data_IF_357120715332
#
_entry.id   IF_357120715332
#
_cell.length_a   1.000
_cell.length_b   1.000
_cell.length_c   1.000
_cell.angle_alpha   90.00
_cell.angle_beta   90.00
_cell.angle_gamma   90.00
#
_symmetry.space_group_name_H-M   'P 1'
#
loop_
_entity.id
_entity.type
_entity.pdbx_description
1 polymer ?
#
# COMPACT_ATOMS: atom_id res chain seq x y z
N UNK A 1 31.81 31.78 -33.41
CA UNK A 1 31.48 30.37 -33.39
C UNK A 1 30.12 30.05 -32.86
N UNK A 2 28.99 30.11 -33.92
CA UNK A 2 27.75 30.27 -33.07
C UNK A 2 27.23 29.05 -33.81
N UNK A 3 26.58 28.71 -32.17
CA UNK A 3 25.71 27.05 -31.94
C UNK A 3 24.83 27.05 -32.91
N UNK A 4 24.80 27.09 -34.22
CA UNK A 4 23.63 26.82 -34.87
C UNK A 4 23.70 25.36 -36.17
N UNK A 5 23.88 24.77 -35.46
CA UNK A 5 24.59 23.29 -36.59
C UNK A 5 24.47 22.40 -35.87
N UNK A 6 23.39 22.06 -34.72
CA UNK A 6 22.62 20.72 -33.67
C UNK A 6 21.30 20.62 -33.70
N UNK A 7 20.38 21.16 -34.65
CA UNK A 7 18.81 20.88 -34.33
C UNK A 7 18.47 20.46 -35.94
N UNK A 8 18.38 19.28 -36.06
CA UNK A 8 17.83 18.89 -37.31
C UNK A 8 16.60 17.99 -36.64
N UNK A 9 15.58 18.38 -37.16
CA UNK A 9 13.97 18.29 -36.59
C UNK A 9 13.77 17.19 -35.88
N UNK A 10 13.08 16.66 -34.96
CA UNK A 10 12.62 15.29 -34.49
C UNK A 10 11.35 15.21 -35.10
N UNK A 11 11.27 13.59 -36.07
CA UNK A 11 10.42 13.14 -36.72
C UNK A 11 10.07 12.56 -35.49
N UNK A 12 9.40 12.31 -34.96
CA UNK A 12 8.90 11.52 -33.60
C UNK A 12 8.31 9.81 -34.48
N UNK A 13 9.14 9.02 -34.31
CA UNK A 13 8.70 7.21 -34.93
C UNK A 13 8.69 6.41 -33.92
N UNK A 14 7.66 5.67 -34.38
CA UNK A 14 7.14 4.31 -33.24
C UNK A 14 7.92 3.01 -33.32
N UNK A 15 8.37 1.69 -32.76
CA UNK A 15 9.19 1.12 -32.36
C UNK A 15 9.26 0.14 -33.45
N UNK A 16 8.63 0.43 -34.51
CA UNK A 16 8.91 -0.15 -36.06
C UNK A 16 9.44 0.50 -37.18
N UNK A 17 9.90 1.45 -36.28
CA UNK A 17 10.46 2.56 -37.34
C UNK A 17 9.48 3.83 -37.92
N UNK A 18 8.15 3.61 -37.93
CA UNK A 18 7.28 4.36 -38.47
C UNK A 18 6.77 5.77 -38.31
N UNK A 19 7.12 6.86 -38.73
CA UNK A 19 6.96 8.11 -38.51
C UNK A 19 5.75 8.30 -38.08
N UNK A 20 5.38 9.05 -36.63
CA UNK A 20 3.77 8.80 -36.15
C UNK A 20 3.35 10.22 -35.80
N UNK A 21 4.42 11.34 -36.23
CA UNK A 21 3.97 12.66 -36.00
C UNK A 21 5.30 13.82 -36.76
N UNK A 22 4.49 14.63 -37.77
CA UNK A 22 5.78 15.58 -38.27
C UNK A 22 5.20 16.80 -38.31
N UNK A 23 5.63 17.82 -38.06
CA UNK A 23 5.28 18.96 -37.85
C UNK A 23 5.10 19.95 -39.37
N UNK A 24 4.29 20.42 -38.87
CA UNK A 24 3.79 20.95 -40.68
C UNK A 24 4.17 22.48 -40.78
N UNK A 25 4.90 23.06 -41.64
CA UNK A 25 5.05 23.81 -42.20
C UNK A 25 3.98 25.29 -42.38
N UNK A 26 2.53 24.82 -42.71
CA UNK A 26 1.47 25.37 -42.17
C UNK A 26 0.44 26.29 -41.60
N UNK A 27 1.37 26.80 -41.11
CA UNK A 27 0.73 27.60 -39.86
C UNK A 27 0.99 29.41 -40.39
N UNK A 28 0.46 30.10 -40.90
CA UNK A 28 0.64 31.63 -41.38
C UNK A 28 -0.33 32.56 -39.98
N UNK A 29 0.30 32.83 -39.09
CA UNK A 29 -0.57 34.01 -38.26
C UNK A 29 -0.57 35.32 -38.72
N UNK A 30 -2.04 35.52 -38.54
CA UNK A 30 -2.15 37.05 -38.83
C UNK A 30 -1.32 38.08 -38.54
N UNK A 31 -1.09 39.11 -39.15
CA UNK A 31 -0.36 40.63 -38.63
C UNK A 31 -1.35 41.78 -38.28
N UNK A 32 -0.64 41.51 -36.76
CA UNK A 32 -1.83 42.89 -36.14
C UNK A 32 -2.54 43.08 -35.22
N UNK A 33 -1.91 42.74 -34.08
CA UNK A 33 -2.40 43.36 -32.74
C UNK A 33 -1.21 42.93 -31.49
N UNK A 34 -0.85 43.69 -30.57
CA UNK A 34 0.13 43.72 -29.61
C UNK A 34 -0.69 44.04 -28.23
N UNK A 35 -0.95 42.42 -28.02
CA UNK A 35 -1.62 41.90 -26.68
C UNK A 35 -1.14 40.83 -26.47
N UNK A 36 0.25 40.74 -25.83
CA UNK A 36 1.04 39.55 -25.43
C UNK A 36 0.42 38.35 -24.46
N UNK A 37 -0.39 38.03 -24.40
CA UNK A 37 -0.78 37.38 -22.88
C UNK A 37 -0.11 36.04 -23.50
N UNK A 38 0.90 35.29 -22.68
CA UNK A 38 1.42 33.91 -22.90
C UNK A 38 0.63 32.85 -22.35
N UNK A 39 0.03 32.82 -23.67
CA UNK A 39 -0.73 31.65 -23.36
C UNK A 39 -0.12 30.23 -22.96
N UNK A 40 -0.08 29.79 -21.90
CA UNK A 40 0.25 28.50 -21.20
C UNK A 40 -0.20 27.01 -21.94
N UNK A 41 0.72 26.60 -22.63
CA UNK A 41 0.43 25.49 -23.44
C UNK A 41 0.32 24.21 -22.13
N UNK A 42 -1.34 24.06 -22.56
CA UNK A 42 -2.10 23.32 -22.00
C UNK A 42 -1.70 21.77 -21.92
N UNK A 43 -0.64 21.34 -22.46
CA UNK A 43 -0.19 19.94 -21.88
C UNK A 43 0.66 19.62 -20.91
N UNK A 44 -0.15 18.61 -20.21
CA UNK A 44 0.43 18.14 -18.78
C UNK A 44 1.85 17.47 -18.40
N UNK A 45 2.29 17.16 -19.90
CA UNK A 45 3.93 16.41 -20.12
C UNK A 45 4.72 17.73 -20.29
N UNK A 46 4.28 18.75 -20.54
CA UNK A 46 5.29 20.33 -20.66
C UNK A 46 5.50 20.32 -19.49
N UNK A 47 4.12 20.54 -18.12
CA UNK A 47 4.81 21.10 -17.16
C UNK A 47 5.30 19.86 -16.25
N UNK A 48 4.89 18.73 -16.32
CA UNK A 48 5.55 17.43 -15.50
C UNK A 48 7.37 17.80 -16.09
N UNK A 49 7.63 17.36 -17.99
CA UNK A 49 8.86 18.05 -17.65
C UNK A 49 9.81 19.32 -17.33
N UNK A 50 9.00 20.67 -17.46
CA UNK A 50 9.30 22.02 -16.52
C UNK A 50 9.92 21.49 -15.23
N UNK A 51 8.62 21.18 -14.42
CA UNK A 51 8.97 20.75 -13.31
C UNK A 51 10.50 19.95 -12.78
N UNK A 52 9.98 19.26 -13.57
CA UNK A 52 10.92 17.74 -13.16
C UNK A 52 12.81 18.55 -14.15
N UNK A 53 13.17 19.03 -14.69
CA UNK A 53 14.22 19.95 -15.13
C UNK A 53 14.49 21.29 -13.94
N UNK A 54 13.38 21.87 -13.69
CA UNK A 54 13.49 22.43 -12.34
C UNK A 54 13.76 21.71 -11.17
N UNK A 55 13.46 21.11 -10.76
CA UNK A 55 14.05 19.89 -9.50
C UNK A 55 15.47 19.67 -9.92
N UNK A 56 15.72 18.78 -10.90
CA UNK A 56 17.12 18.60 -11.12
C UNK A 56 18.25 19.29 -10.87
N UNK A 57 18.14 20.65 -11.64
CA UNK A 57 18.84 22.20 -11.67
C UNK A 57 18.88 22.33 -9.88
N UNK A 58 17.53 22.25 -9.00
CA UNK A 58 17.87 22.79 -7.98
C UNK A 58 18.58 21.55 -7.15
N UNK A 59 18.63 20.65 -7.15
CA UNK A 59 19.56 19.43 -7.06
C UNK A 59 21.11 19.76 -7.18
N UNK A 60 20.94 19.60 -8.49
CA UNK A 60 22.59 19.80 -8.76
C UNK A 60 22.96 21.11 -7.81
N UNK A 61 22.48 22.83 -7.91
CA UNK A 61 23.29 23.13 -7.79
C UNK A 61 23.32 23.36 -5.89
N UNK A 62 22.26 22.92 -5.60
CA UNK A 62 22.73 22.48 -4.13
C UNK A 62 23.62 21.55 -3.51
N UNK A 63 23.71 20.45 -4.28
CA UNK A 63 25.32 19.57 -4.04
C UNK A 63 26.31 20.21 -4.83
N UNK A 64 26.39 21.02 -5.63
CA UNK A 64 27.48 22.10 -5.85
C UNK A 64 27.79 23.06 -5.52
N UNK A 65 26.73 23.80 -4.53
CA UNK A 65 27.41 25.00 -3.70
C UNK A 65 25.97 24.60 -2.27
N UNK A 66 26.57 24.57 -1.34
CA UNK A 66 26.20 24.10 -0.18
C UNK A 66 25.43 25.54 0.51
N UNK A 67 25.54 26.38 0.32
CA UNK A 67 25.09 27.75 0.58
C UNK A 67 24.23 28.33 -0.15
N UNK A 68 23.17 27.31 -1.05
CA UNK A 68 22.55 27.99 -1.89
C UNK A 68 21.01 27.59 -1.38
N UNK A 69 20.08 28.46 -1.74
CA UNK A 69 18.54 28.34 -1.03
C UNK A 69 18.05 28.68 -2.19
N UNK A 70 17.27 27.62 -2.72
CA UNK A 70 16.27 27.78 -4.33
C UNK A 70 15.20 28.90 -3.67
N UNK A 71 15.05 29.63 -4.53
CA UNK A 71 13.54 30.90 -4.48
C UNK A 71 12.78 29.92 -4.53
N UNK A 72 11.82 29.22 -3.24
CA UNK A 72 10.35 28.71 -3.72
C UNK A 72 9.34 29.47 -4.26
N UNK A 73 9.21 29.06 -5.33
CA UNK A 73 7.57 29.95 -5.61
C UNK A 73 6.68 29.32 -4.86
N UNK A 74 5.97 30.19 -3.98
CA UNK A 74 5.04 29.75 -3.48
C UNK A 74 4.10 29.03 -4.18
N UNK A 75 4.30 27.87 -4.46
CA UNK A 75 2.84 27.34 -5.35
C UNK A 75 1.52 27.64 -4.30
N UNK A 76 1.12 28.39 -3.89
CA UNK A 76 0.06 28.06 -2.90
C UNK A 76 -1.07 27.04 -3.70
N UNK A 77 -1.11 26.00 -3.23
CA UNK A 77 -2.07 25.02 -3.06
C UNK A 77 -3.22 25.81 -2.18
N UNK A 78 -4.45 26.13 -3.14
CA UNK A 78 -5.47 27.14 -1.99
C UNK A 78 -6.22 25.96 -0.84
N UNK A 79 -5.45 25.41 0.24
CA UNK A 79 -6.68 25.48 0.61
C UNK A 79 -6.48 26.38 1.76
N UNK A 80 -8.54 26.51 1.24
CA UNK A 80 -9.22 27.41 1.81
C UNK A 80 -8.87 28.09 3.36
N UNK A 81 -7.66 28.09 3.78
CA UNK A 81 -7.69 28.74 5.11
C UNK A 81 -8.18 30.26 4.99
N UNK A 82 -9.89 30.45 5.36
CA UNK A 82 -10.56 31.47 6.02
C UNK A 82 -9.57 32.03 7.08
N UNK A 83 -9.12 33.47 6.86
CA UNK A 83 -8.44 34.09 7.71
C UNK A 83 -8.56 34.48 8.87
N UNK A 84 -8.20 34.35 9.76
CA UNK A 84 -8.08 35.01 11.02
C UNK A 84 -8.60 36.49 11.45
N UNK A 85 -10.38 36.37 11.01
CA UNK A 85 -10.48 37.78 11.95
C UNK A 85 -10.76 37.48 13.21
N UNK A 86 -10.58 38.64 14.53
CA UNK A 86 -10.55 38.57 16.27
C UNK A 86 -12.43 38.66 15.77
N UNK A 87 -12.27 36.97 16.35
CA UNK A 87 -13.71 37.11 17.76
C UNK A 87 -13.30 36.16 18.96
N UNK A 88 -12.96 37.30 20.00
CA UNK A 88 -12.69 36.70 21.30
C UNK A 88 -14.47 35.68 21.94
N UNK A 89 -14.26 34.59 21.73
CA UNK A 89 -15.69 33.75 22.20
C UNK A 89 -14.77 33.02 22.83
N UNK A 90 -14.95 32.15 24.06
CA UNK A 90 -14.76 30.97 24.84
C UNK A 90 -14.99 30.20 24.16
N UNK A 91 -14.42 28.99 23.92
CA UNK A 91 -14.59 27.67 23.59
C UNK A 91 -13.55 26.68 23.50
N UNK A 92 -12.30 26.46 24.46
CA UNK A 92 -11.36 25.70 24.19
C UNK A 92 -11.98 23.99 23.87
N UNK A 93 -11.68 23.78 22.42
CA UNK A 93 -11.98 22.26 21.97
C UNK A 93 -10.87 22.10 21.77
N UNK A 94 -10.01 21.38 22.82
CA UNK A 94 -9.00 20.46 22.46
C UNK A 94 -9.35 19.65 21.69
N UNK A 95 -9.12 19.30 20.66
CA UNK A 95 -8.98 18.07 19.87
C UNK A 95 -8.24 17.92 19.49
N UNK A 96 -7.75 16.76 20.48
CA UNK A 96 -6.56 16.22 20.51
C UNK A 96 -5.63 15.93 19.14
N UNK A 97 -4.53 16.81 18.95
CA UNK A 97 -3.74 16.32 17.46
C UNK A 97 -2.86 15.13 17.80
N UNK A 98 -1.88 14.62 16.56
CA UNK A 98 -1.74 13.39 16.71
C UNK A 98 -0.79 13.33 18.17
N UNK A 99 -0.25 12.48 18.29
CA UNK A 99 1.26 12.15 19.58
C UNK A 99 2.48 12.69 18.55
N UNK A 100 3.26 13.24 19.07
CA UNK A 100 4.44 13.83 18.30
C UNK A 100 5.45 12.49 18.38
N UNK A 101 5.92 12.55 17.33
CA UNK A 101 6.66 11.28 16.76
C UNK A 101 8.30 11.03 17.81
N UNK A 102 8.57 12.03 18.74
CA UNK A 102 9.65 12.11 19.66
C UNK A 102 8.97 11.35 21.12
N UNK A 103 7.95 11.53 21.17
CA UNK A 103 6.93 10.78 22.17
C UNK A 103 7.30 9.44 22.02
N UNK A 104 6.50 9.12 21.19
CA UNK A 104 6.16 7.54 20.47
C UNK A 104 7.27 6.82 20.47
N UNK A 105 8.48 7.51 20.20
CA UNK A 105 10.27 6.59 19.84
C UNK A 105 10.32 7.23 21.63
N UNK A 106 10.28 8.01 22.62
CA UNK A 106 10.81 8.24 23.89
C UNK A 106 10.09 6.53 24.68
N UNK A 107 9.15 6.30 24.47
CA UNK A 107 8.49 4.88 24.78
C UNK A 107 8.65 3.57 24.29
N UNK A 108 9.04 3.58 23.10
CA UNK A 108 9.66 2.35 22.58
C UNK A 108 10.70 1.82 23.17
N UNK A 109 11.38 0.88 23.66
CA UNK A 109 12.51 0.19 23.65
C UNK A 109 13.14 -1.29 23.03
N UNK A 110 14.46 -1.71 22.83
CA UNK A 110 14.54 -2.48 22.14
C UNK A 110 14.00 -4.04 22.77
N UNK A 111 13.45 -4.74 22.06
CA UNK A 111 12.52 -6.28 22.46
C UNK A 111 13.77 -6.44 23.25
N UNK A 112 13.52 -7.15 24.68
CA UNK A 112 14.28 -8.34 25.71
C UNK A 112 14.84 -9.40 25.29
N UNK A 113 15.67 -9.84 24.63
CA UNK A 113 16.32 -11.07 24.31
C UNK A 113 15.67 -12.64 24.77
N UNK A 114 14.86 -12.52 26.00
CA UNK A 114 14.26 -13.22 26.16
C UNK A 114 12.82 -13.81 25.26
N UNK A 115 12.36 -12.93 24.60
CA UNK A 115 11.49 -12.55 23.66
C UNK A 115 11.65 -13.22 21.96
N UNK A 116 12.60 -13.10 21.76
CA UNK A 116 13.17 -13.61 20.35
C UNK A 116 12.48 -14.63 19.98
N UNK A 117 12.20 -16.20 20.46
CA UNK A 117 11.30 -17.01 20.29
C UNK A 117 9.93 -17.03 19.81
N UNK A 118 9.66 -15.43 20.55
CA UNK A 118 7.81 -15.40 20.03
C UNK A 118 7.46 -15.25 19.10
N UNK A 119 6.58 -15.40 18.41
CA UNK A 119 5.59 -15.56 17.46
C UNK A 119 3.84 -15.26 17.30
N UNK A 120 3.36 -14.52 16.57
CA UNK A 120 2.13 -13.98 16.16
C UNK A 120 1.74 -15.31 15.63
N UNK A 121 0.96 -15.79 16.75
CA UNK A 121 0.35 -17.18 15.92
C UNK A 121 -0.77 -17.40 15.38
N UNK A 122 -1.43 -17.04 16.02
CA UNK A 122 -3.43 -16.88 15.83
C UNK A 122 -4.10 -15.76 16.09
N UNK A 123 -4.89 -15.39 15.32
CA UNK A 123 -6.19 -14.75 15.42
C UNK A 123 -7.61 -15.24 15.59
N UNK A 124 -8.13 -15.28 17.09
CA UNK A 124 -9.49 -16.08 17.47
C UNK A 124 -10.31 -14.74 17.35
N UNK A 125 -11.52 -15.79 15.98
CA UNK A 125 -12.92 -15.32 16.60
C UNK A 125 -13.55 -16.22 16.37
N UNK A 126 -15.20 -15.43 17.26
CA UNK A 126 -16.15 -16.54 17.75
C UNK A 126 -16.99 -17.06 16.23
N UNK A 127 -17.38 -17.81 15.72
CA UNK A 127 -18.25 -18.14 14.79
C UNK A 127 -19.59 -18.47 15.04
N UNK A 128 -20.81 -18.41 14.75
CA UNK A 128 -22.38 -18.76 14.94
C UNK A 128 -22.67 -19.99 13.82
N UNK A 129 -21.88 -20.66 12.86
CA UNK A 129 -22.47 -21.78 12.03
C UNK A 129 -21.34 -21.84 11.35
N UNK A 130 -20.47 -23.14 12.07
CA UNK A 130 -18.95 -23.74 11.37
C UNK A 130 -19.58 -24.21 9.86
N UNK A 131 -20.69 -24.49 9.38
CA UNK A 131 -21.32 -25.41 8.23
C UNK A 131 -21.32 -23.83 7.21
N UNK A 132 -21.23 -22.78 7.49
CA UNK A 132 -21.49 -21.43 6.66
C UNK A 132 -19.98 -20.74 6.75
N UNK A 133 -19.66 -20.63 7.75
CA UNK A 133 -18.19 -20.04 8.09
C UNK A 133 -17.04 -20.54 7.66
N UNK A 134 -16.95 -22.25 7.50
CA UNK A 134 -15.89 -23.01 6.75
C UNK A 134 -16.05 -23.15 5.72
N UNK A 135 -16.50 -23.28 4.76
CA UNK A 135 -16.90 -22.80 3.37
C UNK A 135 -16.85 -21.51 2.35
N UNK A 136 -16.77 -20.44 3.56
CA UNK A 136 -16.68 -19.04 3.22
C UNK A 136 -14.82 -19.31 3.40
N UNK A 137 -13.94 -19.72 4.22
CA UNK A 137 -12.86 -19.55 4.76
C UNK A 137 -12.25 -20.39 3.82
N UNK A 138 -12.47 -21.35 3.70
CA UNK A 138 -11.49 -22.95 2.88
C UNK A 138 -11.96 -22.87 1.17
N UNK A 139 -13.21 -22.56 0.85
CA UNK A 139 -13.48 -22.17 -0.42
C UNK A 139 -13.54 -21.54 -1.04
N UNK A 140 -13.87 -19.95 -0.63
CA UNK A 140 -13.99 -18.67 -1.15
C UNK A 140 -12.48 -17.96 -0.76
N UNK A 141 -12.18 -18.37 0.34
CA UNK A 141 -10.85 -17.74 0.63
C UNK A 141 -9.62 -18.58 0.50
N UNK A 142 -9.73 -19.63 -0.13
CA UNK A 142 -8.67 -20.78 0.00
C UNK A 142 -7.92 -20.88 1.14
N UNK A 143 -8.14 -21.13 2.31
CA UNK A 143 -7.64 -21.21 3.19
C UNK A 143 -7.61 -22.88 3.53
N UNK A 144 -6.85 -23.66 4.57
CA UNK A 144 -6.81 -25.20 4.83
C UNK A 144 -7.29 -25.33 6.05
N UNK A 145 -8.12 -26.17 6.32
CA UNK A 145 -8.43 -26.44 7.82
C UNK A 145 -7.20 -27.31 8.57
N UNK A 146 -6.20 -26.98 9.22
CA UNK A 146 -5.37 -27.41 9.86
C UNK A 146 -5.73 -28.40 10.79
N UNK A 147 -6.40 -28.21 12.11
CA UNK A 147 -6.55 -28.90 12.86
C UNK A 147 -8.58 -28.44 13.33
N UNK A 148 -9.30 -29.72 14.15
CA UNK A 148 -10.59 -29.40 14.60
C UNK A 148 -10.14 -29.54 15.86
N UNK A 149 -10.57 -29.11 16.88
CA UNK A 149 -10.55 -29.13 18.50
C UNK A 149 -11.79 -29.50 18.93
N UNK A 150 -12.26 -30.48 19.87
CA UNK A 150 -13.66 -30.68 20.50
C UNK A 150 -13.60 -30.81 22.29
N UNK A 151 -14.33 -29.87 22.82
CA UNK A 151 -14.21 -29.44 24.10
C UNK A 151 -15.84 -29.88 24.65
N UNK A 152 -16.00 -31.16 24.94
CA UNK A 152 -17.32 -31.30 25.53
C UNK A 152 -17.62 -31.39 26.64
N UNK A 153 -16.77 -30.69 27.48
CA UNK A 153 -16.71 -30.48 28.92
C UNK A 153 -17.58 -28.82 28.75
N UNK A 154 -16.46 -27.48 28.12
CA UNK A 154 -16.83 -26.44 27.63
C UNK A 154 -18.18 -26.20 26.76
N UNK A 155 -18.65 -27.97 25.89
CA UNK A 155 -19.48 -27.21 24.84
C UNK A 155 -18.90 -26.01 23.68
N UNK A 156 -18.19 -26.51 23.13
CA UNK A 156 -17.18 -25.53 22.02
C UNK A 156 -15.68 -26.15 21.64
N UNK A 157 -15.99 -25.62 19.76
CA UNK A 157 -15.56 -26.29 19.30
C UNK A 157 -14.21 -25.40 18.74
N UNK A 158 -12.55 -26.08 18.27
CA UNK A 158 -12.08 -25.27 17.91
C UNK A 158 -11.70 -25.57 16.44
N UNK A 159 -11.55 -24.70 15.59
CA UNK A 159 -11.28 -25.01 14.11
C UNK A 159 -9.86 -23.92 13.68
N UNK A 160 -8.77 -24.50 13.54
CA UNK A 160 -7.77 -23.45 13.08
C UNK A 160 -7.61 -23.63 11.35
N UNK A 161 -7.02 -22.90 10.94
CA UNK A 161 -7.44 -22.43 9.70
C UNK A 161 -5.90 -21.79 9.22
N UNK A 162 -4.84 -21.64 7.81
CA UNK A 162 -3.79 -20.86 7.28
C UNK A 162 -3.76 -21.54 6.23
N UNK A 163 -2.74 -20.77 5.56
CA UNK A 163 -2.41 -20.75 4.22
C UNK A 163 -1.56 -21.40 4.03
N UNK A 164 -1.40 -23.00 4.21
CA UNK A 164 -0.77 -23.85 3.96
C UNK A 164 -0.88 -25.46 3.01
N UNK A 165 0.10 -25.64 2.41
CA UNK A 165 -0.33 -26.96 1.52
C UNK A 165 -0.55 -28.15 2.32
N UNK A 166 -1.69 -28.74 1.48
CA UNK A 166 -1.88 -30.17 2.60
C UNK A 166 -0.71 -30.77 2.72
N UNK A 167 0.19 -31.40 1.92
CA UNK A 167 1.09 -31.82 2.02
C UNK A 167 1.97 -31.46 3.31
N UNK A 168 1.72 -30.62 3.89
CA UNK A 168 2.68 -30.15 5.10
C UNK A 168 2.03 -30.52 6.65
N UNK A 169 0.67 -30.93 6.23
CA UNK A 169 -0.26 -31.56 7.02
C UNK A 169 -0.11 -32.35 7.66
N UNK A 170 0.62 -32.67 9.36
CA UNK A 170 0.24 -34.19 9.41
C UNK A 170 -0.66 -35.03 9.15
N UNK A 171 -0.27 -36.29 9.47
CA UNK A 171 -2.09 -37.07 9.24
C UNK A 171 -1.91 -37.67 10.85
N UNK A 172 -0.91 -37.98 11.53
CA UNK A 172 -0.78 -38.11 13.23
C UNK A 172 -1.96 -36.95 14.26
N UNK A 173 -2.60 -37.46 14.38
CA UNK A 173 -3.08 -36.56 15.27
C UNK A 173 -2.48 -35.75 16.47
N UNK A 174 -1.24 -36.16 16.93
CA UNK A 174 -0.42 -35.64 18.43
C UNK A 174 -0.21 -34.57 17.33
N UNK A 175 0.70 -35.03 15.79
CA UNK A 175 1.85 -34.13 15.49
C UNK A 175 0.61 -33.19 14.51
N UNK A 176 -0.49 -33.06 14.09
CA UNK A 176 -0.92 -32.40 13.57
C UNK A 176 -1.45 -31.48 14.12
N UNK A 177 -1.87 -31.30 15.29
CA UNK A 177 -2.07 -30.59 16.71
C UNK A 177 -1.25 -29.79 17.11
N UNK A 178 0.36 -30.18 17.02
CA UNK A 178 1.36 -29.39 17.20
C UNK A 178 2.06 -28.66 15.96
N UNK A 179 1.49 -29.17 14.62
CA UNK A 179 1.57 -28.40 13.87
C UNK A 179 0.80 -27.06 13.52
N UNK A 180 -0.45 -27.35 13.90
CA UNK A 180 -1.49 -26.21 13.71
C UNK A 180 -1.44 -25.23 15.13
N UNK A 181 -1.06 -25.62 16.01
CA UNK A 181 -0.77 -24.82 17.25
C UNK A 181 1.27 -23.68 17.34
N UNK A 182 1.93 -24.06 15.96
CA UNK A 182 2.62 -23.71 15.77
C UNK A 182 3.07 -23.50 14.21
N UNK A 183 1.60 -23.42 13.96
CA UNK A 183 1.63 -22.66 12.41
C UNK A 183 1.49 -21.01 12.73
N UNK A 184 1.95 -20.01 11.67
CA UNK A 184 2.02 -18.60 12.58
C UNK A 184 0.88 -18.27 11.41
N UNK A 185 0.00 -16.84 11.83
CA UNK A 185 -0.76 -15.95 11.12
C UNK A 185 -2.78 -17.26 10.91
N UNK A 186 -2.63 -18.21 12.00
CA UNK A 186 -4.04 -19.03 11.88
C UNK A 186 -4.94 -18.18 12.28
N UNK A 187 -6.13 -18.53 11.98
CA UNK A 187 -7.43 -18.26 12.70
C UNK A 187 -8.19 -19.75 12.92
N UNK A 188 -8.05 -18.95 14.24
CA UNK A 188 -8.55 -20.30 15.60
C UNK A 188 -10.13 -19.30 15.16
N UNK A 189 -11.01 -20.33 14.62
CA UNK A 189 -12.87 -20.20 14.58
C UNK A 189 -12.91 -20.64 15.66
N UNK A 190 -13.63 -20.01 16.89
CA UNK A 190 -14.43 -20.79 17.81
C UNK A 190 -15.84 -21.01 18.09
N UNK A 191 -15.83 -22.30 17.80
CA UNK A 191 -17.92 -22.28 17.81
C UNK A 191 -18.41 -22.98 19.17
N UNK A 192 -19.00 -22.13 19.83
CA UNK A 192 -19.87 -22.35 21.67
C UNK A 192 -21.16 -23.00 20.31
N UNK A 193 -21.42 -24.28 20.78
CA UNK A 193 -22.36 -25.55 20.85
C UNK A 193 -23.98 -24.62 20.93
N UNK A 194 -24.56 -24.47 19.51
CA UNK A 194 -25.87 -24.16 20.08
C UNK A 194 -26.26 -22.88 18.91
N UNK A 195 -25.21 -22.04 19.28
CA UNK A 195 -25.30 -20.94 18.59
C UNK A 195 -26.01 -21.03 17.03
N UNK A 196 -25.82 -22.04 16.43
CA UNK A 196 -26.20 -22.15 15.20
C UNK A 196 -27.50 -22.24 15.38
N UNK A 197 -28.33 -22.23 16.58
CA UNK A 197 -29.86 -23.15 16.34
C UNK A 197 -30.40 -21.94 16.73
N UNK A 198 -30.29 -20.71 17.58
CA UNK A 198 -30.57 -19.43 17.68
C UNK A 198 -31.24 -18.40 16.92
N UNK A 199 -32.16 -18.52 16.58
CA UNK A 199 -32.12 -17.27 15.51
C UNK A 199 -31.87 -15.82 15.69
N UNK A 200 -32.20 -15.80 16.91
CA UNK A 200 -31.44 -14.15 17.54
C UNK A 200 -30.64 -13.93 18.13
N UNK A 201 -29.63 -14.98 17.79
CA UNK A 201 -27.92 -14.81 18.31
C UNK A 201 -27.19 -14.45 17.32
N UNK A 202 -26.50 -13.76 17.54
CA UNK A 202 -25.03 -13.21 16.83
C UNK A 202 -24.29 -12.64 17.25
N UNK A 203 -22.96 -12.57 16.80
CA UNK A 203 -21.72 -12.06 17.59
C UNK A 203 -21.60 -10.38 17.09
N UNK A 204 -20.72 -9.89 17.30
CA UNK A 204 -20.78 -8.48 17.50
C UNK A 204 -18.89 -8.42 16.41
N UNK A 205 -19.22 -7.43 16.05
CA UNK A 205 -18.19 -7.30 14.77
C UNK A 205 -17.02 -6.35 14.90
N UNK A 206 -17.24 -5.28 16.27
CA UNK A 206 -16.43 -4.48 16.45
C UNK A 206 -16.46 -3.07 16.11
N UNK A 207 -17.34 -3.36 14.52
CA UNK A 207 -17.13 -2.19 13.85
C UNK A 207 -18.09 -0.74 14.05
N UNK A 208 -19.14 -1.41 14.56
CA UNK A 208 -20.16 -0.85 15.65
C UNK A 208 -20.21 -0.48 17.23
N UNK A 209 -20.80 0.54 17.28
CA UNK A 209 -20.55 0.56 19.18
C UNK A 209 -21.10 -0.62 19.82
N UNK A 210 -20.17 -1.26 20.89
CA UNK A 210 -19.12 -0.41 21.55
C UNK A 210 -18.05 -1.05 20.73
N UNK A 211 -16.81 0.09 20.03
CA UNK A 211 -16.20 0.03 18.72
C UNK A 211 -15.17 -1.19 19.99
N UNK A 212 -14.13 -1.78 18.64
CA UNK A 212 -13.14 -2.50 19.15
C UNK A 212 -12.19 -3.08 18.33
N UNK A 213 -12.06 -4.40 18.04
CA UNK A 213 -11.59 -5.32 16.90
C UNK A 213 -12.42 -4.75 15.41
N UNK A 214 -11.11 -4.70 14.31
CA UNK A 214 -11.64 -4.01 13.41
C UNK A 214 -11.62 -5.00 11.53
N UNK A 215 -10.65 -5.55 11.92
CA UNK A 215 -10.58 -6.96 10.36
C UNK A 215 -8.95 -7.70 10.26
N UNK A 216 -9.82 -8.65 10.38
CA UNK A 216 -8.45 -9.08 9.52
C UNK A 216 -7.66 -8.82 7.85
N UNK A 217 -6.96 -9.08 7.93
CA UNK A 217 -6.29 -8.77 6.21
C UNK A 217 -5.69 -9.51 5.39
N UNK A 218 -5.78 -10.29 4.08
CA UNK A 218 -5.38 -10.84 3.11
C UNK A 218 -5.08 -9.94 2.14
N UNK A 219 -2.95 -10.18 2.39
CA UNK A 219 -2.80 -9.62 0.62
C UNK A 219 -2.46 -10.95 -0.33
N UNK A 220 -2.96 -9.99 -1.84
CA UNK A 220 -3.17 -10.74 -2.86
C UNK A 220 -2.61 -9.87 -4.05
N UNK A 221 -2.29 -10.71 -4.77
CA UNK A 221 -1.65 -10.49 -6.04
C UNK A 221 -2.30 -9.37 -6.78
N UNK A 222 -3.77 -9.52 -6.97
CA UNK A 222 -4.39 -8.62 -7.85
C UNK A 222 -5.70 -8.73 -7.03
N UNK A 223 -6.53 -7.24 -6.38
CA UNK A 223 -7.31 -7.29 -5.50
C UNK A 223 -8.39 -7.16 -6.30
N UNK A 224 -8.36 -6.28 -8.33
CA UNK A 224 -9.64 -6.32 -8.54
C UNK A 224 -9.87 -7.77 -9.35
N UNK A 225 -8.81 -8.84 -9.65
CA UNK A 225 -9.48 -10.17 -9.78
C UNK A 225 -9.74 -10.86 -8.83
N UNK A 226 -9.15 -10.70 -7.65
CA UNK A 226 -9.74 -11.03 -6.59
C UNK A 226 -11.03 -10.59 -6.05
N UNK A 227 -11.70 -9.63 -6.18
CA UNK A 227 -13.12 -9.24 -6.06
C UNK A 227 -13.82 -9.33 -6.90
N UNK A 228 -13.72 -9.64 -8.28
CA UNK A 228 -14.04 -10.37 -9.10
C UNK A 228 -14.82 -11.67 -8.99
N UNK A 229 -14.20 -12.17 -8.36
CA UNK A 229 -14.41 -13.82 -8.12
C UNK A 229 -14.97 -13.72 -6.78
N UNK A 230 -15.03 -13.15 -6.17
CA UNK A 230 -15.75 -12.95 -4.61
C UNK A 230 -17.37 -12.73 -4.85
N UNK A 231 -17.29 -11.52 -6.32
CA UNK A 231 -18.73 -11.18 -6.74
C UNK A 231 -19.69 -12.28 -6.93
N UNK A 232 -18.52 -13.09 -8.52
CA UNK A 232 -19.07 -14.09 -8.91
C UNK A 232 -19.55 -15.18 -7.90
N UNK A 233 -19.11 -15.43 -6.77
CA UNK A 233 -19.33 -16.26 -5.63
C UNK A 233 -20.32 -15.68 -4.37
N UNK A 234 -20.89 -14.51 -4.87
CA UNK A 234 -22.04 -13.97 -4.30
C UNK A 234 -21.59 -13.20 -2.52
N UNK A 235 -20.10 -12.97 -2.67
CA UNK A 235 -19.85 -12.68 -1.58
C UNK A 235 -20.08 -11.16 -1.08
N UNK A 236 -20.79 -10.68 0.24
CA UNK A 236 -21.04 -9.40 1.07
C UNK A 236 -19.87 -8.72 0.94
N UNK A 237 -19.89 -7.20 0.08
CA UNK A 237 -19.00 -6.27 0.50
C UNK A 237 -19.15 -4.95 1.12
N UNK A 238 -18.37 -4.82 2.29
CA UNK A 238 -18.54 -3.67 2.87
C UNK A 238 -17.83 -2.33 2.29
N UNK A 239 -17.51 -2.68 1.14
CA UNK A 239 -16.49 -1.99 0.13
C UNK A 239 -15.87 -2.19 -1.34
N UNK A 240 -15.98 -1.93 -2.12
CA UNK A 240 -15.51 -2.23 -3.42
C UNK A 240 -14.09 -1.89 -3.93
N UNK A 241 -13.08 -2.40 -4.65
CA UNK A 241 -11.98 -1.82 -4.74
C UNK A 241 -11.94 -0.51 -5.20
N UNK A 242 -12.94 0.31 -6.22
CA UNK A 242 -13.33 1.57 -6.28
C UNK A 242 -14.23 2.57 -5.92
N UNK A 243 -14.68 1.70 -4.51
CA UNK A 243 -15.38 3.02 -3.82
C UNK A 243 -14.94 3.87 -2.80
N UNK A 244 -15.26 5.11 -2.57
CA UNK A 244 -14.47 6.35 -1.56
C UNK A 244 -13.40 6.66 -2.44
N UNK A 245 -12.38 7.13 -1.05
CA UNK A 245 -11.28 7.92 -1.73
C UNK A 245 -9.65 6.59 -2.13
N UNK A 246 -9.90 6.19 -1.17
CA UNK A 246 -8.96 4.73 -1.34
C UNK A 246 -9.37 3.64 -2.82
N UNK A 247 -8.73 3.75 -3.86
CA UNK A 247 -8.80 2.65 -4.77
C UNK A 247 -7.37 1.95 -4.40
N UNK A 248 -8.49 0.53 -5.30
CA UNK A 248 -6.99 -0.73 -5.05
C UNK A 248 -7.41 -1.57 -3.51
N UNK A 249 -8.06 -0.89 -2.91
CA UNK A 249 -8.68 -2.34 -1.52
C UNK A 249 -9.79 -2.26 -1.19
N UNK A 250 -10.30 -3.60 -1.26
CA UNK A 250 -12.06 -4.04 -0.41
C UNK A 250 -11.70 -4.03 0.68
N UNK A 251 -13.09 -4.38 1.56
CA UNK A 251 -13.62 -4.93 2.54
C UNK A 251 -14.92 -5.82 2.27
N UNK A 252 -14.94 -7.23 2.45
CA UNK A 252 -15.53 -8.51 2.74
C UNK A 252 -16.23 -8.28 3.68
N UNK A 253 -17.62 -9.16 3.91
CA UNK A 253 -18.20 -9.58 5.02
C UNK A 253 -17.94 -11.53 5.11
N UNK A 254 -17.56 -11.43 6.31
CA UNK A 254 -17.77 -13.69 6.18
C UNK A 254 -19.14 -13.64 6.99
N UNK A 255 -19.75 -14.92 6.91
CA UNK A 255 -21.04 -15.05 7.48
C UNK A 255 -21.75 -14.68 8.39
N UNK A 256 -20.66 -14.27 9.65
CA UNK A 256 -20.76 -13.87 11.16
C UNK A 256 -20.68 -11.93 10.85
N UNK A 257 -20.67 -11.48 9.72
CA UNK A 257 -20.39 -9.83 9.34
C UNK A 257 -19.21 -9.35 9.91
N UNK A 258 -17.77 -10.47 10.05
CA UNK A 258 -16.30 -9.75 10.11
C UNK A 258 -16.12 -9.35 9.58
N UNK A 259 -15.27 -8.09 9.31
CA UNK A 259 -14.93 -7.44 8.27
C UNK A 259 -13.46 -8.12 8.07
N UNK A 260 -12.98 -8.21 6.74
CA UNK A 260 -11.89 -9.01 5.83
C UNK A 260 -11.56 -8.04 5.47
N UNK A 261 -9.95 -7.41 5.01
CA UNK A 261 -9.41 -6.11 4.22
C UNK A 261 -8.47 -7.15 3.10
N UNK A 262 -9.09 -6.57 1.88
CA UNK A 262 -8.21 -6.93 0.88
C UNK A 262 -7.34 -6.26 0.14
N UNK A 263 -5.90 -6.31 0.04
CA UNK A 263 -4.98 -5.66 -0.27
C UNK A 263 -4.45 -6.41 -0.85
N UNK A 264 -3.38 -5.80 -1.91
CA UNK A 264 -2.31 -5.86 -2.85
C UNK A 264 -1.07 -5.86 -1.80
N UNK A 265 -0.67 -6.78 -2.02
CA UNK A 265 1.08 -7.30 -1.35
C UNK A 265 1.79 -5.75 -1.95
N UNK A 266 2.03 -5.07 -0.65
CA UNK A 266 2.39 -3.57 -0.89
C UNK A 266 4.49 -3.55 -1.17
N UNK A 267 4.99 -4.96 -1.39
CA UNK A 267 6.52 -5.08 -1.22
C UNK A 267 7.02 -4.99 -2.37
N UNK A 268 5.72 -5.05 -3.39
CA UNK A 268 5.90 -5.11 -5.33
C UNK A 268 6.14 -3.56 -5.45
N UNK A 269 7.61 -3.11 -6.57
CA UNK A 269 7.43 -1.78 -6.59
C UNK A 269 5.94 -0.73 -7.38
N UNK A 270 5.25 -1.58 -7.45
CA UNK A 270 3.73 -1.16 -8.61
C UNK A 270 2.75 -0.82 -7.34
N UNK A 271 3.05 -1.41 -6.17
CA UNK A 271 1.91 -0.95 -4.78
C UNK A 271 2.31 -0.05 -4.61
N UNK A 272 3.21 0.28 -4.12
CA UNK A 272 3.47 1.86 -3.42
C UNK A 272 2.83 2.94 -4.86
N UNK A 273 2.89 2.54 -5.71
CA UNK A 273 2.29 3.63 -6.82
C UNK A 273 1.00 3.45 -6.85
N UNK A 274 0.24 2.46 -6.67
CA UNK A 274 -0.71 2.50 -6.30
C UNK A 274 -1.85 2.75 -5.54
N UNK A 275 -0.97 3.07 -4.22
CA UNK A 275 -1.71 3.79 -3.54
C UNK A 275 -1.46 5.51 -2.92
N UNK A 276 -0.61 5.77 -3.44
CA UNK A 276 0.18 6.80 -3.17
C UNK A 276 0.02 7.81 -4.78
N UNK A 277 -0.34 7.38 -5.60
CA UNK A 277 -0.67 7.96 -6.72
C UNK A 277 0.96 8.56 -7.29
N UNK A 278 1.69 7.67 -7.09
CA UNK A 278 3.32 8.05 -7.75
C UNK A 278 3.55 8.04 -9.10
N UNK A 279 3.41 8.26 -10.47
CA UNK A 279 3.43 8.11 -11.63
C UNK A 279 4.97 7.19 -12.11
N UNK A 280 4.72 6.40 -12.64
CA UNK A 280 5.54 5.37 -12.99
C UNK A 280 7.03 5.82 -14.13
N UNK A 281 6.98 7.09 -14.31
CA UNK A 281 8.26 8.02 -15.00
C UNK A 281 9.01 8.39 -13.74
N UNK A 282 9.33 8.56 -12.83
CA UNK A 282 9.78 8.80 -11.11
C UNK A 282 10.71 7.61 -11.40
N UNK A 283 10.23 6.54 -10.99
CA UNK A 283 10.88 5.15 -10.96
C UNK A 283 11.91 4.85 -12.06
N UNK A 284 11.57 5.25 -13.34
CA UNK A 284 12.75 5.09 -14.32
C UNK A 284 13.88 6.23 -14.23
N UNK A 285 13.90 7.08 -13.65
CA UNK A 285 15.39 8.04 -14.04
C UNK A 285 16.22 7.14 -12.91
N UNK A 286 15.21 6.73 -11.47
CA UNK A 286 16.02 6.75 -10.15
C UNK A 286 16.81 5.16 -10.72
N UNK A 287 16.25 4.39 -11.94
CA UNK A 287 16.79 3.00 -12.05
C UNK A 287 17.91 3.29 -12.84
N UNK A 288 18.02 4.53 -13.64
CA UNK A 288 18.99 4.67 -14.36
C UNK A 288 20.23 5.53 -14.38
N UNK A 289 20.12 6.33 -12.60
CA UNK A 289 21.09 7.03 -12.34
C UNK A 289 21.72 6.38 -11.53
N UNK A 290 21.43 4.60 -10.38
CA UNK A 290 22.06 4.35 -9.86
C UNK A 290 22.88 3.40 -10.76
N UNK A 291 22.77 3.25 -12.00
CA UNK A 291 23.73 2.39 -12.92
C UNK A 291 24.89 3.90 -13.75
N UNK A 292 24.31 4.55 -13.72
CA UNK A 292 25.87 5.31 -13.94
C UNK A 292 26.88 6.36 -12.53
N UNK A 293 27.53 5.66 -12.25
CA UNK A 293 28.96 6.55 -11.70
C UNK A 293 29.01 6.44 -9.94
N UNK A 294 29.60 5.24 -9.32
CA UNK A 294 30.67 5.78 -8.81
C UNK A 294 31.78 4.80 -8.71
N UNK A 295 32.73 4.99 -9.50
CA UNK A 295 34.45 4.20 -9.48
C UNK A 295 34.99 4.93 -9.14
N UNK A 296 36.10 4.40 -7.87
CA UNK A 296 37.77 5.20 -7.96
C UNK A 296 38.01 6.73 -6.87
N UNK A 297 38.04 6.22 -5.96
CA UNK A 297 39.59 6.76 -5.45
C UNK A 297 39.66 7.24 -3.96
N UNK A 298 40.52 6.58 -3.26
CA UNK A 298 41.15 6.67 -1.92
C UNK A 298 41.89 8.00 -1.68
N UNK A 299 42.98 8.30 -0.61
CA UNK A 299 43.94 7.01 -0.04
C UNK A 299 43.53 6.46 1.35
N UNK A 300 44.31 5.49 1.75
CA UNK A 300 44.75 5.28 3.67
C UNK A 300 44.91 3.94 4.19
N UNK A 301 45.66 3.32 3.65
CA UNK A 301 46.30 2.35 4.63
C UNK A 301 45.62 1.10 5.30
N UNK A 302 45.95 -0.26 5.14
CA UNK A 302 45.47 -1.09 6.07
C UNK A 302 45.22 -2.65 4.95
N UNK A 303 46.82 -2.95 4.59
CA UNK A 303 46.39 -4.68 4.23
C UNK A 303 46.37 -5.90 5.18
N UNK A 304 45.74 -6.75 4.58
CA UNK A 304 45.58 -7.95 4.20
C UNK A 304 45.05 -8.67 3.41
N UNK A 305 45.98 -10.40 2.74
CA UNK A 305 45.13 -10.83 1.54
C UNK A 305 44.39 -11.93 2.35
N UNK A 306 43.33 -12.30 1.12
CA UNK A 306 42.82 -13.94 1.14
C UNK A 306 42.53 -14.50 -0.16
N UNK A 307 43.73 -15.26 -0.37
CA UNK A 307 44.04 -15.84 -2.23
C UNK A 307 42.56 -16.75 -1.80
N UNK A 308 41.99 -17.21 -2.74
CA UNK A 308 41.32 -18.48 -3.43
C UNK A 308 41.59 -18.77 -4.88
N UNK A 309 42.77 -19.81 -4.62
CA UNK A 309 43.01 -21.07 -4.96
C UNK A 309 42.62 -22.00 -4.08
#
# INVERSE_FOLDING_TARGET
MKLTTLLWFPVVRNSKGVAVWQESDRIKFPKGKSERRFAWHKSPVVYALTITLYLLYTRIRIDSDKNYKPNTVKVSCCFYSMGSNHCESGGSTNVAGPIPANEIKALVKEAPPETNDFYFQQTMLRIKDPRKTLPFYCNILGMRLLKQMDFPEGKFSLYFLGYKPASEIPSDPIEQKRYALSTLATIELTHNWGTENDPNFSYHNGNKEPRGFGHIGIAVKDVYAACKRFEELGVQFVKKPDDGRMKGLAFIQDPDASCIQITTDLYGPAGLIKLYGYSPFVFGLYKRLDRCGIGSCGPGVGTCPAQYT
#
